data_IF_236483190556
#
_entry.id   IF_236483190556
#
_cell.length_a   1.000
_cell.length_b   1.000
_cell.length_c   1.000
_cell.angle_alpha   90.00
_cell.angle_beta   90.00
_cell.angle_gamma   90.00
#
_symmetry.space_group_name_H-M   'P 1'
#
loop_
_entity.id
_entity.type
_entity.pdbx_description
1 polymer ?
#
# COMPACT_ATOMS: atom_id res chain seq x y z
N UNK A 1 42.47 23.67 20.18
CA UNK A 1 41.73 24.10 19.33
C UNK A 1 40.90 25.62 20.01
N UNK A 2 40.85 26.41 19.52
CA UNK A 2 39.94 27.92 20.16
C UNK A 2 38.28 27.13 20.06
N UNK A 3 37.78 27.77 21.21
CA UNK A 3 36.84 27.25 21.34
C UNK A 3 35.31 27.92 20.31
N UNK A 4 35.80 29.24 20.05
CA UNK A 4 35.36 29.43 18.48
C UNK A 4 34.86 28.71 17.68
N UNK A 5 35.91 27.85 17.28
CA UNK A 5 35.87 26.90 16.15
C UNK A 5 35.02 25.81 16.46
N UNK A 6 34.81 25.36 17.79
CA UNK A 6 34.11 24.49 17.80
C UNK A 6 32.83 24.74 17.87
N UNK A 7 32.54 25.71 18.67
CA UNK A 7 30.73 26.64 18.26
C UNK A 7 30.32 26.24 16.77
N UNK A 8 31.10 27.13 15.81
CA UNK A 8 31.10 27.13 14.87
C UNK A 8 30.34 25.55 14.32
N UNK A 9 31.43 24.64 14.30
CA UNK A 9 31.40 23.47 13.67
C UNK A 9 30.02 22.72 14.27
N UNK A 10 30.23 22.54 15.52
CA UNK A 10 28.74 22.40 15.81
C UNK A 10 26.71 23.11 15.51
N UNK A 11 27.07 24.56 15.02
CA UNK A 11 26.22 24.57 14.56
C UNK A 11 25.69 24.36 12.84
N UNK A 12 27.18 24.48 12.17
CA UNK A 12 27.37 23.74 10.87
C UNK A 12 26.34 21.64 10.70
N UNK A 13 26.84 21.17 11.65
CA UNK A 13 25.87 19.93 12.16
C UNK A 13 24.96 19.99 12.52
N UNK A 14 24.37 20.85 13.28
CA UNK A 14 22.89 20.87 13.49
C UNK A 14 21.98 21.37 12.39
N UNK A 15 22.74 22.47 11.66
CA UNK A 15 21.57 22.87 10.14
C UNK A 15 21.90 22.11 9.50
N UNK A 16 23.35 20.82 9.03
CA UNK A 16 22.90 19.63 8.39
C UNK A 16 21.85 18.66 8.42
N UNK A 17 21.74 18.54 9.76
CA UNK A 17 20.84 17.44 10.38
C UNK A 17 19.38 18.09 10.66
N UNK A 18 19.23 19.32 10.61
CA UNK A 18 17.67 19.85 10.64
C UNK A 18 17.52 20.22 9.20
N UNK A 19 18.60 20.77 8.30
CA UNK A 19 17.89 21.48 6.75
C UNK A 19 17.73 19.58 5.98
N UNK A 20 18.51 18.88 6.35
CA UNK A 20 18.11 17.35 5.38
C UNK A 20 16.66 16.92 6.47
N UNK A 21 16.28 17.25 7.45
CA UNK A 21 15.05 16.33 8.10
C UNK A 21 13.83 17.51 7.60
N UNK A 22 14.12 18.60 7.54
CA UNK A 22 12.88 19.44 6.55
C UNK A 22 12.84 19.82 5.26
N UNK A 23 14.00 19.74 4.65
CA UNK A 23 13.76 19.54 3.36
C UNK A 23 13.59 18.01 2.41
N UNK A 24 13.38 17.02 3.57
CA UNK A 24 12.74 16.08 2.79
C UNK A 24 11.35 16.22 1.97
N UNK A 25 10.93 15.95 0.88
CA UNK A 25 9.47 16.49 0.30
C UNK A 25 8.25 15.49 1.09
N UNK A 26 7.23 15.74 1.42
CA UNK A 26 6.49 14.72 2.17
C UNK A 26 6.30 13.33 0.73
N UNK A 27 6.44 13.32 0.03
CA UNK A 27 6.24 12.34 -0.69
C UNK A 27 6.65 10.85 -0.57
N UNK A 28 7.28 10.87 0.73
CA UNK A 28 7.79 9.44 1.11
C UNK A 28 6.72 8.65 1.64
N UNK A 29 5.03 9.17 1.99
CA UNK A 29 4.42 8.92 2.63
C UNK A 29 3.13 8.29 1.02
N UNK A 30 3.76 7.85 -0.26
CA UNK A 30 2.92 7.44 -1.00
C UNK A 30 1.41 6.14 -0.38
N UNK A 31 0.78 7.06 -0.29
CA UNK A 31 -0.77 6.48 0.78
C UNK A 31 -0.57 4.63 -0.12
N UNK A 32 -0.35 3.77 1.13
CA UNK A 32 -0.58 2.55 1.06
C UNK A 32 -1.87 2.22 1.18
N UNK A 33 -2.48 2.32 0.21
CA UNK A 33 -4.02 2.16 -0.16
C UNK A 33 -3.61 0.37 -0.49
N UNK A 34 -5.07 -0.34 -0.28
CA UNK A 34 -5.02 -1.39 -0.56
C UNK A 34 -5.24 -1.77 -2.33
N UNK A 35 -4.59 -2.45 -2.35
CA UNK A 35 -4.92 -2.80 -4.08
C UNK A 35 -5.92 -3.70 -4.08
N UNK A 36 -6.89 -3.03 -5.00
CA UNK A 36 -8.36 -3.93 -5.28
C UNK A 36 -8.15 -4.43 -6.51
N UNK A 37 -8.58 -5.77 -6.90
CA UNK A 37 -8.35 -5.96 -8.19
C UNK A 37 -9.95 -7.07 -8.49
N UNK A 38 -10.98 -6.50 -9.06
CA UNK A 38 -12.13 -6.96 -8.93
C UNK A 38 -12.00 -8.30 -10.40
N UNK A 39 -13.14 -9.41 -9.85
CA UNK A 39 -12.48 -10.60 -10.83
C UNK A 39 -14.02 -10.57 -11.20
N UNK A 40 -14.55 -10.78 -12.71
CA UNK A 40 -15.66 -10.84 -12.92
C UNK A 40 -15.59 -12.71 -12.79
N UNK A 41 -16.65 -13.32 -12.90
CA UNK A 41 -17.43 -14.58 -13.18
C UNK A 41 -18.73 -14.87 -13.61
N UNK A 42 -18.70 -16.15 -14.54
CA UNK A 42 -19.66 -15.93 -14.80
C UNK A 42 -20.80 -17.20 -14.35
N UNK A 43 -20.05 -17.51 -13.51
CA UNK A 43 -20.74 -19.69 -12.51
C UNK A 43 -21.38 -18.63 -11.42
N UNK A 44 -22.43 -19.33 -10.91
CA UNK A 44 -23.16 -19.51 -9.77
C UNK A 44 -22.15 -19.04 -8.56
N UNK A 45 -23.00 -18.40 -7.64
CA UNK A 45 -22.13 -18.17 -6.09
C UNK A 45 -21.58 -19.67 -5.11
N UNK A 46 -22.53 -20.87 -5.74
CA UNK A 46 -22.43 -21.65 -4.73
C UNK A 46 -21.66 -22.73 -5.49
N UNK A 47 -21.28 -22.60 -6.75
CA UNK A 47 -20.07 -23.58 -7.50
C UNK A 47 -18.39 -23.22 -7.39
N UNK A 48 -18.03 -24.35 -7.00
CA UNK A 48 -16.19 -24.55 -6.60
C UNK A 48 -15.94 -23.52 -7.21
N UNK A 49 -16.19 -22.65 -8.52
CA UNK A 49 -15.54 -21.90 -9.76
C UNK A 49 -15.48 -20.65 -8.91
N UNK A 50 -16.52 -20.04 -7.75
CA UNK A 50 -16.42 -18.44 -7.77
C UNK A 50 -15.97 -19.09 -5.78
N UNK A 51 -16.37 -19.99 -5.38
CA UNK A 51 -15.80 -20.51 -3.96
C UNK A 51 -14.61 -20.91 -3.88
N UNK A 52 -13.70 -21.59 -4.60
CA UNK A 52 -12.43 -21.80 -4.31
C UNK A 52 -12.19 -20.23 -4.97
N UNK A 53 -11.56 -19.36 -6.04
CA UNK A 53 -11.13 -18.25 -5.82
C UNK A 53 -11.34 -17.14 -4.46
N UNK A 54 -12.87 -17.29 -3.69
CA UNK A 54 -13.05 -16.55 -2.82
C UNK A 54 -12.20 -16.70 -1.63
N UNK A 55 -11.73 -18.14 -1.47
CA UNK A 55 -10.97 -18.79 -0.38
C UNK A 55 -9.46 -18.46 -0.83
N UNK A 56 -8.75 -18.43 -1.80
CA UNK A 56 -7.94 -17.38 -2.49
C UNK A 56 -7.71 -16.15 -2.38
N UNK A 57 -8.76 -15.61 -2.71
CA UNK A 57 -8.91 -14.37 -2.34
C UNK A 57 -8.48 -13.22 -0.73
N UNK A 58 -9.41 -14.57 0.13
CA UNK A 58 -9.23 -14.00 1.26
C UNK A 58 -7.49 -14.39 2.36
N UNK A 59 -6.79 -15.58 1.12
CA UNK A 59 -5.13 -15.74 1.01
C UNK A 59 -4.58 -14.89 0.92
N UNK A 60 -4.85 -14.48 -0.01
CA UNK A 60 -3.93 -13.11 -0.46
C UNK A 60 -4.15 -12.11 0.20
N UNK A 61 -5.28 -11.56 1.00
CA UNK A 61 -5.25 -10.80 1.68
C UNK A 61 -4.26 -10.89 3.05
N UNK A 62 -4.59 -12.02 3.59
CA UNK A 62 -3.99 -12.41 4.78
C UNK A 62 -2.28 -12.18 4.23
N UNK A 63 -2.14 -12.87 3.44
CA UNK A 63 -0.54 -12.46 3.05
C UNK A 63 -0.05 -11.10 2.50
N UNK A 64 -1.08 -10.51 2.07
CA UNK A 64 -0.47 -9.32 1.74
C UNK A 64 -0.34 -8.27 2.96
N UNK A 65 -1.02 -8.55 4.16
CA UNK A 65 -1.36 -8.32 5.41
C UNK A 65 -2.49 -6.77 5.08
N UNK A 66 -3.40 -7.21 4.46
CA UNK A 66 -4.36 -6.62 3.80
C UNK A 66 -3.89 -5.59 2.53
N UNK A 67 -2.79 -5.49 2.24
CA UNK A 67 -2.32 -4.78 0.91
C UNK A 67 -2.63 -4.90 0.02
N UNK A 68 -3.59 -6.35 0.09
CA UNK A 68 -4.24 -6.63 -1.62
C UNK A 68 -5.73 -6.80 -1.17
N UNK A 69 -6.84 -7.09 -2.52
CA UNK A 69 -7.77 -7.14 -1.75
C UNK A 69 -8.00 -8.24 -3.23
N UNK A 70 -8.93 -9.10 -3.78
CA UNK A 70 -9.60 -9.33 -4.68
C UNK A 70 -10.85 -10.04 -4.33
N UNK A 71 -11.70 -9.10 -5.29
CA UNK A 71 -13.28 -9.34 -5.33
C UNK A 71 -13.98 -10.02 -6.34
N UNK A 72 -14.45 -11.23 -5.80
CA UNK A 72 -14.40 -12.27 -6.85
C UNK A 72 -16.30 -11.91 -6.99
N UNK A 73 -16.54 -11.47 -8.62
CA UNK A 73 -18.28 -10.99 -8.77
C UNK A 73 -19.04 -12.26 -9.56
N UNK A 74 -18.96 -12.89 -8.71
CA UNK A 74 -19.85 -14.28 -9.80
C UNK A 74 -21.50 -13.82 -10.42
N UNK A 75 -21.89 -14.84 -11.15
CA UNK A 75 -22.82 -14.65 -11.73
C UNK A 75 -23.43 -13.24 -12.65
N UNK A 76 -22.11 -12.75 -13.63
CA UNK A 76 -21.69 -11.93 -14.44
C UNK A 76 -22.30 -10.51 -13.23
N UNK A 77 -22.11 -10.56 -12.78
CA UNK A 77 -22.77 -9.53 -11.19
C UNK A 77 -22.40 -7.58 -11.63
N UNK A 78 -20.74 -8.07 -11.65
CA UNK A 78 -19.96 -6.63 -12.13
C UNK A 78 -20.24 -6.06 -13.51
N UNK A 79 -20.57 -6.75 -14.39
CA UNK A 79 -20.83 -6.36 -15.95
C UNK A 79 -22.25 -7.25 -16.52
N UNK A 80 -22.98 -6.95 -16.54
CA UNK A 80 -24.61 -7.48 -16.67
C UNK A 80 -24.54 -7.50 -18.10
N UNK A 81 -24.94 -8.37 -18.99
CA UNK A 81 -25.10 -8.44 -20.44
C UNK A 81 -26.38 -7.79 -20.36
N UNK A 82 -26.62 -7.09 -21.93
CA UNK A 82 -27.11 -5.99 -22.35
C UNK A 82 -28.32 -7.42 -23.02
#
# INVERSE_FOLDING_TARGET
MNGRKAWIAVGMVVMLIGGGYLASPPFLFAQEKPIVWNVPHTAAPSYYHVINPRLFADKIKELSKGRMELRVHPASSLYPQQ
#
